data_IF_566861312181
#
_entry.id   IF_566861312181
#
_cell.length_a   1.000
_cell.length_b   1.000
_cell.length_c   1.000
_cell.angle_alpha   90.00
_cell.angle_beta   90.00
_cell.angle_gamma   90.00
#
_symmetry.space_group_name_H-M   'P 1'
#
loop_
_entity.id
_entity.type
_entity.pdbx_description
1 polymer ?
#
# COMPACT_ATOMS: atom_id res chain seq x y z
N UNK A 1 -19.23 -2.60 14.72
CA UNK A 1 -20.68 -2.36 14.07
C UNK A 1 -21.35 -3.38 13.79
N UNK A 2 -20.80 -3.87 12.21
CA UNK A 2 -21.17 -4.89 11.49
C UNK A 2 -21.37 -6.39 12.21
N UNK A 3 -20.66 -6.80 12.79
CA UNK A 3 -21.12 -8.03 14.00
C UNK A 3 -21.91 -7.80 14.72
N UNK A 4 -22.06 -6.66 15.45
CA UNK A 4 -23.24 -6.32 16.41
C UNK A 4 -24.48 -6.09 16.06
N UNK A 5 -24.03 -5.18 14.17
CA UNK A 5 -25.75 -5.06 13.56
C UNK A 5 -26.36 -6.86 13.17
N UNK A 6 -25.42 -7.70 12.56
CA UNK A 6 -25.75 -9.08 12.54
C UNK A 6 -26.09 -9.74 13.61
N UNK A 7 -25.59 -9.68 14.98
CA UNK A 7 -26.02 -10.05 15.96
C UNK A 7 -27.56 -9.93 16.55
N UNK A 8 -27.76 -8.15 16.10
CA UNK A 8 -29.10 -7.84 16.83
C UNK A 8 -30.24 -7.60 15.58
N UNK A 9 -29.38 -8.07 14.49
CA UNK A 9 -30.77 -8.72 13.69
C UNK A 9 -30.52 -10.14 13.24
N UNK A 10 -30.23 -10.74 14.03
CA UNK A 10 -30.29 -12.21 14.36
C UNK A 10 -29.67 -13.19 12.36
N UNK A 11 -28.71 -12.50 12.35
CA UNK A 11 -28.36 -12.45 10.97
C UNK A 11 -27.43 -13.50 10.68
N UNK A 12 -27.48 -14.85 10.21
CA UNK A 12 -26.43 -16.03 9.86
C UNK A 12 -25.52 -15.62 8.95
N UNK A 13 -25.74 -15.21 7.34
CA UNK A 13 -25.16 -15.01 6.83
C UNK A 13 -24.39 -13.74 6.45
N UNK A 14 -23.02 -13.85 6.33
CA UNK A 14 -22.04 -12.51 6.38
C UNK A 14 -22.19 -11.03 6.00
N UNK A 15 -22.04 -10.59 5.96
CA UNK A 15 -22.30 -9.04 5.29
C UNK A 15 -21.24 -8.49 5.31
N UNK A 16 -20.69 -8.44 3.82
CA UNK A 16 -19.10 -7.70 3.72
C UNK A 16 -19.40 -6.39 3.40
N UNK A 17 -18.21 -5.72 3.21
CA UNK A 17 -17.47 -4.57 2.41
C UNK A 17 -17.30 -4.76 0.89
N UNK A 18 -17.91 -3.44 0.06
CA UNK A 18 -17.65 -2.93 -0.87
C UNK A 18 -17.16 -1.80 -0.34
N UNK A 19 -15.99 -1.67 -0.90
CA UNK A 19 -15.43 0.09 -0.32
C UNK A 19 -15.45 0.39 -2.03
N UNK A 20 -16.33 0.86 -2.65
CA UNK A 20 -16.24 0.87 -3.92
C UNK A 20 -15.99 2.32 -4.97
N UNK A 21 -15.33 3.16 -3.63
CA UNK A 21 -14.70 4.38 -3.83
C UNK A 21 -13.91 4.84 -3.04
N UNK A 22 -12.76 5.24 -3.35
CA UNK A 22 -11.28 5.68 -2.66
C UNK A 22 -10.56 6.19 -3.05
N UNK A 23 -9.85 7.25 -2.83
CA UNK A 23 -8.78 8.17 -3.14
C UNK A 23 -8.19 9.20 -2.47
N UNK A 24 -7.20 9.56 -3.11
CA UNK A 24 -6.57 11.04 -2.30
C UNK A 24 -7.25 12.05 -3.21
N UNK A 25 -8.28 13.02 -2.53
CA UNK A 25 -8.48 14.29 -3.22
C UNK A 25 -8.50 15.28 -2.41
N UNK A 26 -7.62 16.47 -2.45
CA UNK A 26 -7.84 17.85 -1.42
C UNK A 26 -7.26 19.03 -2.63
N UNK A 27 -6.35 18.90 -3.67
CA UNK A 27 -5.89 19.90 -4.04
C UNK A 27 -6.44 20.47 -5.23
N UNK A 28 -7.62 19.82 -5.82
CA UNK A 28 -8.47 20.11 -6.43
C UNK A 28 -8.10 20.94 -7.82
N UNK A 29 -7.45 20.50 -9.14
CA UNK A 29 -7.21 21.59 -9.93
C UNK A 29 -8.01 21.16 -11.04
N UNK A 30 -7.44 22.07 -12.43
CA UNK A 30 -8.65 21.91 -13.56
C UNK A 30 -9.36 23.03 -13.50
N UNK A 31 -10.31 23.23 -14.78
CA UNK A 31 -10.98 23.97 -14.65
C UNK A 31 -12.76 23.58 -14.51
N UNK A 32 -12.73 21.71 -14.20
CA UNK A 32 -13.94 21.71 -12.85
C UNK A 32 -13.64 21.81 -11.79
N UNK A 33 -12.29 21.54 -11.06
CA UNK A 33 -11.69 21.23 -10.06
C UNK A 33 -11.79 19.87 -9.51
N UNK A 34 -11.61 18.91 -11.07
CA UNK A 34 -11.11 17.55 -10.51
C UNK A 34 -10.03 16.52 -10.86
N UNK A 35 -8.88 17.71 -11.10
CA UNK A 35 -7.50 16.88 -11.47
C UNK A 35 -6.79 16.99 -10.31
N UNK A 36 -6.23 16.29 -10.03
CA UNK A 36 -5.13 16.09 -8.80
C UNK A 36 -3.45 15.63 -9.30
N UNK A 37 -2.91 16.31 -9.11
CA UNK A 37 -1.32 15.79 -9.82
C UNK A 37 -0.56 15.14 -8.16
N UNK A 38 -0.57 13.89 -8.58
CA UNK A 38 -0.13 13.27 -7.21
C UNK A 38 1.92 13.30 -7.00
N UNK A 39 1.78 13.14 -5.66
CA UNK A 39 3.05 13.33 -5.78
C UNK A 39 3.46 11.58 -4.59
N UNK A 40 4.96 11.44 -4.39
CA UNK A 40 5.07 10.66 -3.29
C UNK A 40 4.18 10.37 -2.05
N UNK A 41 3.90 11.87 -1.08
CA UNK A 41 3.03 11.66 -0.43
C UNK A 41 1.64 11.10 -1.01
N UNK A 42 0.97 10.78 -1.93
CA UNK A 42 -0.12 10.47 -2.35
C UNK A 42 0.10 8.69 -2.37
N UNK A 43 1.02 8.47 -2.70
CA UNK A 43 1.21 7.28 -3.02
C UNK A 43 1.29 5.93 -1.44
N UNK A 44 2.38 7.13 -0.77
CA UNK A 44 2.25 6.39 0.63
C UNK A 44 0.60 6.23 1.17
N UNK A 45 0.02 7.19 1.13
CA UNK A 45 -1.42 7.17 1.54
C UNK A 45 -2.25 6.13 0.94
N UNK A 46 -1.99 6.05 -0.37
CA UNK A 46 -2.42 4.90 -1.33
C UNK A 46 -2.40 3.69 -0.70
N UNK A 47 -0.78 3.43 -0.93
CA UNK A 47 -0.32 1.52 -0.02
C UNK A 47 -0.72 1.68 1.31
N UNK A 48 -1.00 2.74 1.99
CA UNK A 48 -1.48 2.62 3.18
C UNK A 48 -3.44 2.44 3.55
N UNK A 49 -3.96 2.28 2.57
CA UNK A 49 -5.47 2.37 2.25
C UNK A 49 -5.61 0.69 1.49
N UNK A 50 -4.55 0.53 0.67
CA UNK A 50 -4.25 -1.30 0.31
C UNK A 50 -3.50 -2.36 1.72
N UNK A 51 -3.28 -1.92 2.25
CA UNK A 51 -2.72 -2.21 3.54
C UNK A 51 -4.17 -2.90 4.34
N UNK A 52 -4.64 -1.68 4.69
CA UNK A 52 -5.89 -1.74 5.58
C UNK A 52 -6.36 -2.66 5.03
N UNK A 53 -6.55 -2.95 3.43
CA UNK A 53 -7.78 -3.74 3.22
C UNK A 53 -7.49 -5.07 3.15
N UNK A 54 -5.98 -5.07 2.97
CA UNK A 54 -5.54 -6.67 3.23
C UNK A 54 -5.78 -7.34 4.58
N UNK A 55 -5.25 -6.49 5.53
CA UNK A 55 -5.53 -6.60 6.98
C UNK A 55 -7.19 -7.28 7.24
N UNK A 56 -8.28 -6.11 6.53
CA UNK A 56 -9.29 -6.67 7.00
C UNK A 56 -9.87 -7.46 5.43
N UNK A 57 -9.13 -7.83 4.57
CA UNK A 57 -9.62 -8.65 3.36
C UNK A 57 -10.67 -10.11 4.52
N UNK A 58 -10.75 -10.28 5.58
CA UNK A 58 -12.40 -11.06 5.82
C UNK A 58 -13.72 -10.63 6.43
N UNK A 59 -13.48 -8.95 5.60
CA UNK A 59 -14.81 -8.21 5.70
C UNK A 59 -14.87 -7.68 4.64
N UNK A 60 -13.65 -6.74 3.68
CA UNK A 60 -13.35 -6.33 2.62
C UNK A 60 -13.03 -7.30 1.24
N UNK A 61 -14.45 -7.24 0.54
CA UNK A 61 -13.99 -8.27 -0.37
C UNK A 61 -14.22 -7.48 -1.92
N UNK A 62 -13.97 -5.97 -2.30
CA UNK A 62 -13.84 -5.13 -3.26
C UNK A 62 -13.32 -3.92 -2.82
N UNK A 63 -12.61 -3.21 -3.00
CA UNK A 63 -11.71 -2.00 -2.95
C UNK A 63 -11.69 -1.39 -4.55
N UNK A 64 -12.48 -0.45 -5.07
CA UNK A 64 -12.35 0.22 -6.02
C UNK A 64 -11.69 1.83 -6.11
N UNK A 65 -10.16 1.76 -7.08
CA UNK A 65 -10.03 2.87 -7.40
C UNK A 65 -10.80 4.03 -7.81
N UNK A 66 -10.76 5.31 -7.50
CA UNK A 66 -11.85 6.31 -8.55
C UNK A 66 -10.93 7.43 -8.44
N UNK A 67 -10.35 7.86 -9.76
CA UNK A 67 -10.82 6.80 -10.99
C UNK A 67 -9.67 6.14 -12.10
N UNK A 68 -9.61 5.82 -12.28
CA UNK A 68 -8.57 5.32 -13.67
C UNK A 68 -7.74 6.06 -14.45
N UNK A 69 -8.79 6.61 -15.12
CA UNK A 69 -7.57 7.93 -16.00
C UNK A 69 -7.94 9.07 -16.61
N UNK A 70 -7.06 10.20 -15.93
CA UNK A 70 -7.19 11.66 -15.97
C UNK A 70 -7.57 12.44 -14.84
N UNK A 71 -9.02 12.43 -14.37
CA UNK A 71 -9.69 12.66 -13.21
C UNK A 71 -9.31 11.97 -12.05
N UNK A 72 -8.61 12.85 -10.86
CA UNK A 72 -7.95 11.96 -9.81
C UNK A 72 -7.60 10.33 -10.22
N UNK A 73 -6.39 10.25 -10.80
CA UNK A 73 -6.23 9.07 -11.89
C UNK A 73 -5.09 8.70 -11.41
N UNK A 74 -4.57 7.08 -11.60
CA UNK A 74 -2.79 6.99 -11.25
C UNK A 74 -2.74 6.82 -12.92
N UNK A 75 -3.36 7.48 -13.85
CA UNK A 75 -3.05 7.05 -15.52
C UNK A 75 -3.09 8.60 -15.45
N UNK A 76 -2.54 9.51 -16.50
CA UNK A 76 -2.70 10.72 -16.90
C UNK A 76 -2.44 10.20 -18.45
N UNK A 77 -3.42 10.88 -19.44
CA UNK A 77 -3.29 10.41 -20.96
C UNK A 77 -3.94 12.38 -21.47
N UNK A 78 -3.08 12.40 -22.35
CA UNK A 78 -2.91 13.55 -23.52
C UNK A 78 -3.05 13.41 -24.96
N UNK A 79 -3.60 14.23 -25.69
CA UNK A 79 -3.13 13.94 -27.13
C UNK A 79 -1.45 13.34 -27.64
N UNK A 80 -0.35 14.08 -26.97
CA UNK A 80 0.46 13.91 -27.07
C UNK A 80 1.29 12.92 -26.20
N UNK A 81 0.68 11.84 -25.04
CA UNK A 81 0.85 10.65 -24.80
C UNK A 81 0.41 10.65 -23.66
N UNK A 82 1.01 9.93 -22.81
CA UNK A 82 0.62 8.99 -21.40
C UNK A 82 1.24 9.13 -20.44
N UNK A 83 1.44 9.21 -19.05
CA UNK A 83 2.35 8.68 -18.13
C UNK A 83 1.50 8.10 -16.72
N UNK A 84 2.39 7.38 -15.79
CA UNK A 84 1.50 6.77 -15.10
C UNK A 84 2.25 8.51 -13.36
N UNK A 85 1.29 8.57 -12.88
CA UNK A 85 1.10 9.67 -11.55
C UNK A 85 2.10 8.47 -10.78
N UNK A 86 2.02 8.96 -9.48
CA UNK A 86 2.82 8.23 -7.89
C UNK A 86 2.49 6.86 -7.55
N UNK A 87 0.64 7.21 -7.26
CA UNK A 87 -0.24 6.62 -7.05
C UNK A 87 -0.27 5.11 -7.89
N UNK A 88 -0.05 5.29 -9.02
CA UNK A 88 -0.12 4.10 -9.72
C UNK A 88 0.52 2.80 -9.31
N UNK A 89 1.81 3.37 -8.81
CA UNK A 89 2.62 2.21 -8.21
C UNK A 89 2.14 1.03 -7.55
N UNK A 90 1.80 1.60 -5.94
CA UNK A 90 1.30 0.68 -5.30
C UNK A 90 0.39 0.31 -5.64
N UNK A 91 -0.77 0.94 -6.26
CA UNK A 91 -1.58 -0.22 -7.13
C UNK A 91 -1.59 -1.16 -7.93
N UNK A 92 -0.57 -1.11 -8.65
CA UNK A 92 0.40 -1.54 -9.64
C UNK A 92 0.95 -3.31 -8.72
N UNK A 93 1.90 -2.80 -7.49
CA UNK A 93 2.40 -3.85 -7.15
C UNK A 93 1.64 -4.46 -6.24
N UNK A 94 0.61 -4.02 -5.48
CA UNK A 94 -0.60 -4.53 -5.38
C UNK A 94 -1.56 -5.79 -5.85
N UNK A 95 -2.08 -5.28 -7.10
CA UNK A 95 -3.09 -5.81 -7.83
C UNK A 95 -2.01 -6.97 -8.73
N UNK A 96 -0.22 -6.79 -8.92
CA UNK A 96 0.34 -8.16 -9.31
C UNK A 96 1.08 -8.89 -8.24
N UNK A 97 1.38 -8.79 -7.22
CA UNK A 97 1.83 -9.59 -6.59
C UNK A 97 1.32 -9.92 -4.83
N UNK A 98 0.29 -9.22 -4.61
CA UNK A 98 -0.52 -9.34 -3.06
C UNK A 98 -1.27 -10.19 -3.39
N UNK A 99 -1.32 -11.78 -3.02
CA UNK A 99 -2.47 -12.72 -3.56
C UNK A 99 -2.08 -13.66 -2.50
N UNK A 100 -3.57 -14.54 -2.24
CA UNK A 100 -3.88 -15.38 -1.41
C UNK A 100 -3.95 -15.28 -0.32
N UNK A 101 -3.96 -15.53 0.68
CA UNK A 101 -4.83 -15.32 2.30
C UNK A 101 -4.35 -14.29 3.15
N UNK A 102 -4.62 -13.36 3.43
CA UNK A 102 -4.49 -12.57 4.30
C UNK A 102 -3.88 -13.27 5.59
N UNK A 103 -2.59 -12.69 5.96
CA UNK A 103 -1.88 -13.08 7.40
C UNK A 103 -1.79 -12.12 8.37
N UNK A 104 -1.84 -12.11 9.84
CA UNK A 104 -2.33 -11.07 10.81
C UNK A 104 -0.47 -11.11 10.97
N UNK A 105 -0.52 -9.47 10.76
CA UNK A 105 0.68 -9.14 11.19
C UNK A 105 0.89 -7.82 12.57
N UNK A 106 1.84 -8.25 13.13
CA UNK A 106 2.22 -7.53 14.37
C UNK A 106 3.59 -6.47 14.29
N UNK A 107 3.72 -5.33 14.53
CA UNK A 107 4.23 -4.34 14.08
C UNK A 107 5.06 -3.64 16.09
N UNK A 108 5.85 -3.96 15.59
CA UNK A 108 6.79 -2.83 16.62
C UNK A 108 7.68 -2.09 16.82
N UNK A 109 7.71 -0.60 16.28
CA UNK A 109 8.61 0.24 15.63
C UNK A 109 8.34 1.47 16.39
N UNK A 110 8.85 2.49 16.31
CA UNK A 110 8.98 3.79 16.75
C UNK A 110 7.60 4.63 16.13
N UNK A 111 7.16 5.66 16.97
CA UNK A 111 5.89 5.97 16.48
C UNK A 111 5.74 7.59 16.74
N UNK A 112 4.68 8.11 15.74
CA UNK A 112 4.86 9.85 15.84
C UNK A 112 3.34 10.00 16.38
N UNK A 113 2.65 11.08 17.37
CA UNK A 113 1.72 11.80 17.20
C UNK A 113 0.79 12.22 16.47
N UNK A 114 -0.37 12.27 16.29
CA UNK A 114 -1.28 12.54 15.09
C UNK A 114 -2.80 12.58 15.81
N UNK A 115 -3.23 13.47 16.26
CA UNK A 115 -4.38 13.84 16.95
C UNK A 115 -4.69 12.96 18.11
N UNK A 116 -3.64 12.65 19.13
CA UNK A 116 -3.64 12.30 20.42
C UNK A 116 -3.24 10.84 20.24
N UNK A 117 -3.35 10.18 19.11
CA UNK A 117 -2.53 8.72 19.07
C UNK A 117 -1.36 8.89 18.58
N UNK A 118 -0.49 7.52 18.79
CA UNK A 118 0.40 7.05 18.48
C UNK A 118 0.71 6.06 17.33
N UNK A 119 0.56 6.66 16.35
CA UNK A 119 0.68 5.53 14.45
C UNK A 119 2.36 5.73 14.65
N UNK A 120 2.39 3.81 14.23
CA UNK A 120 3.47 3.56 14.14
C UNK A 120 4.34 4.27 12.61
N UNK A 121 5.70 4.66 12.81
CA UNK A 121 5.88 4.58 11.14
C UNK A 121 5.67 4.21 9.95
N UNK A 122 5.58 2.39 10.43
CA UNK A 122 5.51 1.30 9.57
C UNK A 122 4.38 0.88 9.41
N UNK A 123 4.10 0.81 8.33
CA UNK A 123 2.18 -0.01 8.09
C UNK A 123 2.20 -0.70 7.52
N UNK A 124 2.25 -1.62 7.37
CA UNK A 124 2.14 -3.31 7.29
C UNK A 124 1.00 -4.17 6.88
N UNK A 125 1.12 -4.95 5.73
CA UNK A 125 0.35 -5.96 6.02
C UNK A 125 1.06 -7.43 4.94
N UNK A 126 0.30 -8.09 4.96
CA UNK A 126 0.66 -9.49 4.81
C UNK A 126 0.26 -10.44 4.04
N UNK A 127 0.38 -11.34 2.95
CA UNK A 127 -0.55 -12.17 2.69
C UNK A 127 0.48 -13.15 2.38
N UNK A 128 -0.39 -14.67 2.31
CA UNK A 128 0.50 -15.79 2.04
C UNK A 128 0.11 -16.69 0.65
N UNK A 129 0.41 -16.70 -0.46
CA UNK A 129 0.23 -17.31 -1.80
C UNK A 129 0.64 -18.77 -1.65
N UNK A 130 -0.13 -19.84 -1.41
CA UNK A 130 -0.49 -20.81 -0.94
C UNK A 130 -0.25 -21.80 -3.13
N UNK A 131 -0.49 -21.00 -3.88
CA UNK A 131 0.26 -21.58 -4.87
C UNK A 131 2.00 -21.46 -5.46
N UNK A 132 2.45 -20.29 -5.70
CA UNK A 132 3.35 -19.69 -5.05
C UNK A 132 4.72 -20.25 -4.04
N UNK A 133 3.88 -20.67 -2.42
CA UNK A 133 4.59 -20.90 -2.14
C UNK A 133 5.53 -19.55 -1.32
N UNK A 134 4.99 -18.45 -1.64
CA UNK A 134 5.36 -16.66 -1.33
C UNK A 134 5.16 -16.52 -0.07
N UNK A 135 5.83 -15.57 1.10
CA UNK A 135 4.98 -14.95 1.67
C UNK A 135 5.47 -13.43 1.17
N UNK A 136 4.03 -12.45 1.11
CA UNK A 136 4.23 -11.84 0.33
C UNK A 136 4.23 -10.26 1.54
N UNK A 137 5.45 -9.29 1.84
CA UNK A 137 4.69 -8.35 3.09
C UNK A 137 5.09 -6.84 2.43
N UNK A 138 4.35 -5.99 2.28
CA UNK A 138 3.95 -4.73 2.13
C UNK A 138 4.18 -3.62 3.13
N UNK A 139 5.24 -2.64 3.07
CA UNK A 139 5.46 -1.95 4.07
C UNK A 139 5.51 -0.63 3.40
N UNK A 140 4.79 0.13 4.37
CA UNK A 140 4.68 1.78 3.70
C UNK A 140 5.69 2.31 5.34
N UNK A 141 6.85 3.05 4.78
CA UNK A 141 7.60 3.80 5.72
C UNK A 141 6.97 5.33 5.71
N UNK A 142 6.36 5.54 6.65
CA UNK A 142 5.97 7.23 6.62
C UNK A 142 6.80 7.76 7.20
N UNK A 143 8.39 7.45 7.99
CA UNK A 143 9.32 8.69 7.90
C UNK A 143 9.55 9.59 6.86
N UNK A 144 9.76 10.74 7.35
CA UNK A 144 10.13 11.50 5.80
C UNK A 144 11.63 11.73 5.86
N UNK A 145 12.32 11.06 6.47
CA UNK A 145 13.85 11.19 6.47
C UNK A 145 14.90 10.08 6.65
N UNK A 146 13.94 9.14 7.47
CA UNK A 146 14.85 7.99 7.89
C UNK A 146 14.51 6.84 7.45
N UNK A 147 15.44 5.81 6.97
CA UNK A 147 15.51 4.69 6.72
C UNK A 147 14.95 3.65 8.14
N UNK A 148 13.97 3.10 8.32
CA UNK A 148 13.63 2.18 9.37
C UNK A 148 14.21 0.38 9.17
N UNK A 149 14.88 0.50 9.86
CA UNK A 149 15.92 -1.13 9.74
C UNK A 149 15.04 -2.12 10.35
N UNK A 150 14.51 -3.08 10.30
CA UNK A 150 13.56 -3.63 11.64
C UNK A 150 14.14 -5.60 10.76
N UNK A 151 13.55 -6.36 11.75
CA UNK A 151 13.84 -7.17 11.75
C UNK A 151 12.41 -7.96 10.63
N UNK A 152 12.16 -8.82 10.31
CA UNK A 152 10.99 -9.43 9.71
C UNK A 152 10.99 -11.30 10.45
N UNK A 153 9.79 -11.28 11.26
CA UNK A 153 9.74 -12.74 12.03
C UNK A 153 8.66 -13.09 11.29
N UNK A 154 9.42 -14.99 10.65
CA UNK A 154 8.27 -16.01 10.56
C UNK A 154 7.44 -16.54 11.95
N UNK A 155 6.73 -16.35 12.55
CA UNK A 155 6.49 -17.04 14.05
C UNK A 155 5.81 -18.83 13.62
N UNK A 156 5.71 -19.11 12.32
CA UNK A 156 5.53 -20.41 11.78
C UNK A 156 5.60 -20.98 10.55
N UNK A 157 6.94 -21.33 10.48
CA UNK A 157 7.82 -21.73 9.12
C UNK A 157 9.35 -20.69 9.17
N UNK A 158 9.73 -20.87 7.68
CA UNK A 158 10.93 -20.30 7.74
C UNK A 158 10.82 -19.71 5.92
N UNK A 159 11.91 -18.81 6.03
CA UNK A 159 11.94 -17.85 4.66
C UNK A 159 13.02 -18.96 3.86
N UNK A 160 12.72 -18.86 2.70
CA UNK A 160 13.52 -19.72 1.81
C UNK A 160 14.73 -19.41 1.29
N UNK A 161 15.24 -18.20 1.27
CA UNK A 161 16.94 -17.46 1.40
C UNK A 161 17.16 -16.44 0.46
N UNK A 162 16.32 -16.18 -0.36
CA UNK A 162 15.61 -15.08 -1.27
C UNK A 162 14.53 -14.23 -1.22
N UNK A 163 14.08 -12.81 -1.11
CA UNK A 163 13.43 -12.14 -1.28
C UNK A 163 13.45 -11.20 -2.65
N UNK A 164 12.33 -10.89 -2.88
CA UNK A 164 12.71 -9.91 -4.26
C UNK A 164 11.72 -9.02 -3.52
N UNK A 165 12.89 -7.53 -3.79
CA UNK A 165 11.94 -6.15 -3.12
C UNK A 165 11.42 -4.92 -4.25
N UNK A 166 10.60 -4.78 -4.12
CA UNK A 166 9.90 -3.73 -5.32
C UNK A 166 9.92 -2.80 -4.23
N UNK A 167 10.52 -1.90 -4.75
CA UNK A 167 10.80 -0.09 -4.06
C UNK A 167 10.12 0.82 -4.51
N UNK A 168 9.00 0.97 -4.26
CA UNK A 168 8.59 2.45 -4.62
C UNK A 168 9.14 3.51 -4.15
N UNK A 169 10.09 4.63 -4.63
CA UNK A 169 10.29 5.96 -4.04
C UNK A 169 10.74 6.79 -4.78
N UNK A 170 11.28 7.79 -4.22
CA UNK A 170 11.60 9.27 -5.21
C UNK A 170 12.82 10.30 -4.36
N UNK A 171 13.40 11.31 -4.88
CA UNK A 171 14.21 11.63 -4.40
C UNK A 171 13.69 12.53 -3.01
N UNK A 172 12.27 12.72 -2.88
CA UNK A 172 11.76 13.82 -1.96
C UNK A 172 10.31 13.30 -2.02
N UNK A 173 9.66 13.62 -0.73
CA UNK A 173 8.01 13.27 -0.69
C UNK A 173 6.84 13.91 -1.79
N UNK A 174 7.64 15.48 -2.25
CA UNK A 174 6.59 15.99 -2.86
C UNK A 174 7.27 15.68 -4.34
N UNK A 175 8.13 14.86 -4.81
CA UNK A 175 8.43 13.77 -6.03
C UNK A 175 7.09 13.95 -6.60
N UNK A 176 6.91 14.57 -8.30
CA UNK A 176 5.56 13.97 -8.83
C UNK A 176 6.76 13.63 -10.65
N UNK A 177 5.41 13.07 -11.10
CA UNK A 177 5.90 12.08 -12.72
C UNK A 177 5.01 12.85 -13.28
N UNK A 178 5.78 13.30 -14.64
CA UNK A 178 5.09 14.04 -15.78
C UNK A 178 5.51 13.25 -16.66
N UNK A 179 4.41 13.37 -18.07
CA UNK A 179 5.24 13.09 -19.49
C UNK A 179 6.74 12.86 -19.68
N UNK A 180 7.36 14.07 -19.37
CA UNK A 180 9.35 14.07 -19.75
C UNK A 180 9.32 13.48 -18.03
N UNK A 181 8.96 13.16 -17.36
CA UNK A 181 10.06 13.42 -16.04
C UNK A 181 9.43 11.92 -15.17
N UNK A 182 9.83 10.76 -14.74
CA UNK A 182 9.84 9.66 -13.63
C UNK A 182 10.67 9.72 -12.74
N UNK A 183 10.00 10.97 -11.61
CA UNK A 183 10.66 11.16 -10.47
C UNK A 183 10.30 9.60 -9.99
N UNK A 184 9.62 9.24 -9.69
CA UNK A 184 9.10 8.34 -8.57
C UNK A 184 8.84 7.19 -9.45
N UNK A 185 9.38 5.41 -9.28
CA UNK A 185 8.84 4.57 -9.68
C UNK A 185 9.44 3.82 -9.22
N UNK A 186 9.03 2.31 -9.31
CA UNK A 186 9.55 0.41 -8.68
C UNK A 186 10.84 0.29 -9.47
N UNK A 187 11.94 0.07 -8.21
CA UNK A 187 12.99 -0.21 -8.35
C UNK A 187 12.90 -1.68 -7.47
N UNK A 188 13.27 -2.73 -8.52
CA UNK A 188 13.59 -4.24 -8.42
C UNK A 188 15.06 -4.73 -7.85
N UNK A 189 14.84 -5.09 -6.45
CA UNK A 189 16.23 -5.51 -5.60
C UNK A 189 15.87 -6.77 -5.10
N UNK A 190 17.32 -7.44 -5.30
CA UNK A 190 17.55 -8.31 -4.19
C UNK A 190 17.71 -8.60 -2.64
N UNK A 191 17.34 -9.35 -1.78
CA UNK A 191 17.48 -9.22 -0.08
C UNK A 191 17.56 -10.43 0.28
N UNK A 192 18.79 -11.11 0.86
CA UNK A 192 18.47 -12.16 2.18
C UNK A 192 17.51 -12.41 2.92
N UNK A 193 16.55 -13.43 2.51
CA UNK A 193 15.78 -13.46 3.90
C UNK A 193 15.60 -15.37 3.68
N UNK A 194 16.67 -15.79 5.06
CA UNK A 194 16.66 -17.13 5.28
C UNK A 194 16.40 -17.57 7.02
N UNK A 195 15.65 -18.36 6.62
CA UNK A 195 15.52 -19.29 8.52
C UNK A 195 14.51 -18.01 9.02
N UNK A 196 14.16 -18.34 10.08
CA UNK A 196 12.95 -17.55 10.71
C UNK A 196 12.65 -15.77 10.95
N UNK A 197 14.29 -15.18 10.70
CA UNK A 197 14.13 -13.79 10.68
C UNK A 197 15.53 -13.42 9.84
N UNK A 198 14.72 -12.35 9.19
CA UNK A 198 15.60 -11.28 8.77
C UNK A 198 15.69 -10.03 8.52
N UNK A 199 16.62 -9.59 8.32
CA UNK A 199 16.44 -8.01 8.66
C UNK A 199 16.41 -7.05 7.55
N UNK A 200 15.95 -6.18 7.77
CA UNK A 200 15.96 -5.21 6.32
C UNK A 200 15.94 -3.57 6.51
N UNK A 201 16.20 -2.77 5.61
CA UNK A 201 16.18 -1.33 6.30
C UNK A 201 15.33 -0.99 5.17
N UNK A 202 13.84 -0.35 5.51
CA UNK A 202 13.41 0.23 4.91
C UNK A 202 13.36 1.85 4.45
N UNK A 203 13.74 2.24 3.46
CA UNK A 203 14.27 3.12 3.25
C UNK A 203 13.12 4.33 3.39
N UNK A 204 13.45 6.08 3.92
CA UNK A 204 12.63 6.78 4.01
C UNK A 204 11.42 6.80 2.54
N UNK A 205 10.02 7.22 3.46
CA UNK A 205 9.27 7.44 2.15
C UNK A 205 9.03 6.47 1.31
#
# INVERSE_FOLDING_TARGET
LIAEAMTKAERKDPIYIAFDEYNVWYRAKGEEGNEEVYNLEDALVVSTFLNIFVRNAHVVKMANMAQLVNVIAPIFSTKEGSWYQTIFYPLQLFATHCHGTSLDTFVDCDTYALGGERIPYLDVSAAYDNEAGEVIVNVTNRHREQAITTDILCQTGRFGGKATVYEVNGPDIKAENSMTRQAVKTVTKEAQARGDRFTYAFPAH
#
